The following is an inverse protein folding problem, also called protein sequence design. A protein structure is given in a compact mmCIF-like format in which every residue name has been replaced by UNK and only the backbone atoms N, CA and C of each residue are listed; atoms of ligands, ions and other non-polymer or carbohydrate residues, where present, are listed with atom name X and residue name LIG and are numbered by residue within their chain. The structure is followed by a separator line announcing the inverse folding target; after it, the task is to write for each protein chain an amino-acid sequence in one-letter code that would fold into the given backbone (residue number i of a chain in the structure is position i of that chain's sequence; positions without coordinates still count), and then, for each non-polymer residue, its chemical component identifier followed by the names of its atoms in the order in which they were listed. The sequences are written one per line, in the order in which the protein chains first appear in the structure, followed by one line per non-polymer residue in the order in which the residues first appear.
data_IF_619137914183
#
_entry.id   IF_619137914183
#
_cell.length_a   1.000
_cell.length_b   1.000
_cell.length_c   1.000
_cell.angle_alpha   90.00
_cell.angle_beta   90.00
_cell.angle_gamma   90.00
#
_symmetry.space_group_name_H-M   'P 1'
#
loop_
_entity.id
_entity.type
_entity.pdbx_description
1 polymer ?
#
# COMPACT_ATOMS: atom_id res chain seq x y z
N UNK A 1 12.37 39.84 -23.31
CA UNK A 1 12.34 41.07 -24.19
C UNK A 1 12.57 40.61 -25.74
N UNK A 2 11.10 40.06 -26.52
CA UNK A 2 11.29 39.60 -27.98
C UNK A 2 10.75 40.69 -29.12
N UNK A 3 10.29 41.71 -28.71
CA UNK A 3 9.71 42.43 -29.91
C UNK A 3 10.68 43.61 -30.19
N UNK A 4 11.64 43.76 -30.01
CA UNK A 4 12.99 44.67 -30.51
C UNK A 4 13.69 43.46 -31.74
N UNK A 5 13.77 42.09 -31.09
CA UNK A 5 15.20 41.29 -32.29
C UNK A 5 13.74 41.11 -33.34
N UNK A 6 12.54 41.31 -33.13
CA UNK A 6 12.13 41.03 -34.89
C UNK A 6 12.25 42.02 -35.47
N UNK A 7 12.01 43.10 -35.67
CA UNK A 7 12.07 44.48 -36.18
C UNK A 7 13.55 44.55 -36.68
N UNK A 8 14.66 44.50 -35.97
CA UNK A 8 15.85 44.12 -36.61
C UNK A 8 16.02 43.14 -37.72
N UNK A 9 15.58 41.61 -37.60
CA UNK A 9 15.72 40.58 -38.19
C UNK A 9 14.90 40.61 -39.75
N UNK A 10 13.91 41.73 -39.52
CA UNK A 10 13.65 41.96 -40.67
C UNK A 10 13.78 43.21 -41.56
N UNK A 11 14.30 44.19 -40.63
CA UNK A 11 14.83 45.23 -41.84
C UNK A 11 16.54 44.50 -41.69
N UNK A 12 16.68 44.01 -41.57
CA UNK A 12 18.50 43.67 -42.05
C UNK A 12 18.04 42.72 -42.81
N UNK A 13 17.48 41.61 -43.07
CA UNK A 13 16.86 40.42 -43.95
C UNK A 13 16.31 41.26 -45.09
N UNK A 14 15.86 42.48 -45.22
CA UNK A 14 15.54 43.49 -46.27
C UNK A 14 16.21 44.32 -47.02
N UNK A 15 17.23 44.57 -45.78
CA UNK A 15 18.60 45.80 -46.10
C UNK A 15 19.52 45.20 -47.33
N UNK A 16 19.80 43.77 -46.84
CA UNK A 16 20.52 42.55 -47.74
C UNK A 16 19.82 42.79 -49.26
N UNK A 17 18.56 43.14 -49.82
CA UNK A 17 18.12 43.18 -50.93
C UNK A 17 18.42 44.43 -52.37
N UNK A 18 19.52 45.51 -51.43
CA UNK A 18 19.73 46.12 -51.79
C UNK A 18 19.26 47.46 -52.71
N UNK A 19 17.93 47.52 -52.24
CA UNK A 19 17.02 48.71 -52.25
C UNK A 19 17.54 50.09 -51.90
N UNK A 20 17.78 51.22 -52.94
CA UNK A 20 18.05 52.10 -52.78
C UNK A 20 16.73 53.41 -53.00
N UNK A 21 16.70 53.97 -51.88
CA UNK A 21 15.83 55.20 -52.23
C UNK A 21 15.87 55.86 -52.91
N UNK A 22 14.55 56.22 -54.52
CA UNK A 22 14.45 57.44 -55.08
C UNK A 22 13.55 58.01 -54.64
N UNK A 23 13.83 59.65 -53.97
CA UNK A 23 13.43 60.60 -53.93
C UNK A 23 11.91 60.94 -54.04
N UNK A 24 10.75 61.04 -52.66
CA UNK A 24 9.66 61.22 -52.87
C UNK A 24 8.85 59.62 -52.57
N UNK A 25 9.49 58.53 -52.79
CA UNK A 25 8.29 57.59 -52.62
C UNK A 25 8.91 56.48 -51.51
N UNK A 26 8.17 55.99 -50.67
CA UNK A 26 8.63 54.71 -49.57
C UNK A 26 9.12 53.71 -50.20
N UNK A 27 10.22 52.86 -49.80
CA UNK A 27 11.07 51.69 -50.44
C UNK A 27 9.69 50.72 -49.79
N UNK A 28 10.14 49.80 -50.82
CA UNK A 28 8.98 48.60 -51.10
C UNK A 28 9.08 47.64 -49.68
N UNK A 29 10.22 47.64 -49.20
CA UNK A 29 10.63 47.26 -47.69
C UNK A 29 10.14 47.90 -46.61
N UNK A 30 9.82 49.02 -46.63
CA UNK A 30 9.14 49.77 -45.73
C UNK A 30 7.80 49.25 -45.95
N UNK A 31 7.08 49.33 -46.41
CA UNK A 31 5.78 48.82 -46.99
C UNK A 31 5.47 47.87 -46.30
N UNK A 32 6.26 46.62 -46.85
CA UNK A 32 6.12 45.08 -46.06
C UNK A 32 6.48 45.13 -45.09
N UNK A 33 7.37 45.64 -44.39
CA UNK A 33 7.42 45.76 -42.79
C UNK A 33 6.72 46.43 -42.06
N UNK A 34 5.76 47.17 -42.79
CA UNK A 34 4.28 48.06 -42.00
C UNK A 34 3.35 46.81 -42.26
N UNK A 35 3.27 46.21 -43.61
CA UNK A 35 1.69 45.37 -43.65
C UNK A 35 1.62 44.20 -42.66
N UNK A 36 3.19 43.41 -42.82
CA UNK A 36 3.45 41.84 -42.30
C UNK A 36 3.52 42.54 -40.34
N UNK A 37 3.96 43.63 -40.05
CA UNK A 37 3.99 43.51 -38.56
C UNK A 37 2.94 43.41 -37.42
N UNK A 38 1.66 43.66 -38.46
CA UNK A 38 0.66 42.97 -37.23
C UNK A 38 0.71 41.15 -37.78
N UNK A 39 0.86 40.96 -38.48
CA UNK A 39 0.78 39.29 -38.41
C UNK A 39 1.96 38.95 -37.70
N UNK A 40 3.01 39.38 -37.33
CA UNK A 40 4.28 38.73 -37.07
C UNK A 40 3.43 39.01 -35.83
N UNK A 41 3.46 39.98 -35.20
CA UNK A 41 3.18 40.16 -33.58
C UNK A 41 2.08 39.20 -32.88
N UNK A 42 1.17 38.83 -33.75
CA UNK A 42 -0.08 37.50 -33.83
C UNK A 42 0.61 36.16 -33.42
N UNK A 43 1.80 36.16 -34.30
CA UNK A 43 2.73 35.01 -34.27
C UNK A 43 3.01 34.77 -33.21
N UNK A 44 3.68 35.94 -32.56
CA UNK A 44 4.82 36.39 -31.18
C UNK A 44 3.91 35.82 -30.42
N UNK A 45 2.61 36.44 -30.04
CA UNK A 45 2.15 36.41 -29.26
C UNK A 45 1.08 34.95 -28.78
N UNK A 46 0.76 34.37 -29.90
CA UNK A 46 0.47 33.25 -30.36
C UNK A 46 1.02 32.03 -29.82
N UNK A 47 2.83 32.34 -29.96
CA UNK A 47 3.96 31.35 -29.79
C UNK A 47 4.17 31.72 -28.25
N UNK A 48 4.13 32.67 -27.46
CA UNK A 48 4.01 33.06 -25.99
C UNK A 48 2.84 32.22 -25.24
N UNK A 49 1.45 32.62 -25.96
CA UNK A 49 0.57 31.67 -25.58
C UNK A 49 0.15 30.23 -25.32
N UNK A 50 1.12 29.47 -26.65
CA UNK A 50 1.42 28.22 -26.60
C UNK A 50 2.63 27.51 -25.51
N UNK A 51 3.76 28.75 -25.24
CA UNK A 51 4.34 28.04 -24.14
C UNK A 51 3.88 28.31 -22.70
N UNK A 52 3.10 29.16 -22.86
CA UNK A 52 2.15 29.53 -21.44
C UNK A 52 1.26 28.03 -20.94
N UNK A 53 0.98 27.47 -22.21
CA UNK A 53 -0.52 26.81 -22.23
C UNK A 53 0.65 25.37 -21.78
N UNK A 54 1.48 25.10 -22.84
CA UNK A 54 2.60 24.00 -22.36
C UNK A 54 3.12 23.88 -20.79
N UNK A 55 2.92 24.94 -20.44
CA UNK A 55 3.77 24.94 -18.62
C UNK A 55 2.51 25.09 -17.78
N UNK A 56 1.89 25.19 -18.13
CA UNK A 56 0.36 25.05 -17.26
C UNK A 56 0.02 23.55 -17.12
N UNK A 57 -0.02 23.20 -18.49
CA UNK A 57 -0.76 21.90 -18.80
C UNK A 57 0.52 20.81 -17.49
N UNK A 58 1.79 21.06 -18.66
CA UNK A 58 2.69 20.27 -17.33
C UNK A 58 2.35 20.50 -15.84
N UNK A 59 1.93 21.49 -15.23
CA UNK A 59 2.40 21.39 -13.90
C UNK A 59 1.04 21.01 -13.24
N UNK A 60 -0.09 21.04 -14.08
CA UNK A 60 -1.92 20.33 -14.10
C UNK A 60 -1.26 19.00 -13.71
N UNK A 61 -0.72 18.27 -14.64
CA UNK A 61 -0.11 16.83 -15.41
C UNK A 61 0.60 16.09 -13.79
N UNK A 62 1.89 16.96 -13.50
CA UNK A 62 2.33 16.46 -12.41
C UNK A 62 1.71 16.46 -11.08
N UNK A 63 0.63 17.93 -10.82
CA UNK A 63 -0.90 17.72 -9.73
C UNK A 63 -1.82 16.33 -9.91
N UNK A 64 -1.94 16.42 -11.19
CA UNK A 64 -2.39 15.16 -11.01
C UNK A 64 -1.45 13.70 -10.91
N UNK A 65 -0.44 13.09 -11.68
CA UNK A 65 0.24 12.36 -10.88
C UNK A 65 0.26 11.86 -9.36
N UNK A 66 0.87 13.19 -8.81
CA UNK A 66 0.57 13.26 -7.37
C UNK A 66 -0.79 12.59 -6.58
N UNK A 67 -1.45 13.30 -7.37
CA UNK A 67 -3.22 13.16 -6.58
C UNK A 67 -3.15 11.94 -6.72
N UNK A 68 -3.18 11.03 -7.84
CA UNK A 68 -3.11 9.84 -7.95
C UNK A 68 -1.91 8.84 -7.44
N UNK A 69 -0.92 9.12 -7.26
CA UNK A 69 0.04 8.22 -5.85
C UNK A 69 -0.02 8.83 -4.57
N UNK A 70 -1.04 9.32 -4.06
CA UNK A 70 -1.26 9.73 -2.32
C UNK A 70 -2.66 8.89 -2.99
N UNK A 71 -3.38 9.20 -3.71
CA UNK A 71 -4.73 8.23 -3.86
C UNK A 71 -4.30 6.72 -3.39
N UNK A 72 -3.87 6.35 -4.27
CA UNK A 72 -3.07 5.04 -4.25
C UNK A 72 -2.58 4.46 -2.85
N UNK A 73 -1.75 5.27 -2.64
CA UNK A 73 -0.97 4.99 -1.41
C UNK A 73 -2.18 4.88 -0.23
N UNK A 74 -3.09 5.65 -0.22
CA UNK A 74 -4.28 6.08 0.90
C UNK A 74 -4.50 4.64 0.68
N UNK A 75 -5.12 4.17 -0.43
CA UNK A 75 -5.65 2.66 -0.67
C UNK A 75 -5.18 1.92 -0.22
N UNK A 76 -4.05 1.58 -0.42
CA UNK A 76 -2.92 0.93 0.39
C UNK A 76 -2.73 0.50 1.77
N UNK A 77 -2.72 1.65 2.31
CA UNK A 77 -2.73 2.09 4.12
C UNK A 77 -4.06 1.82 4.46
N UNK A 78 -5.37 1.66 3.90
CA UNK A 78 -6.73 1.48 3.97
C UNK A 78 -6.46 -0.24 3.93
N UNK A 79 -6.07 -0.95 3.07
CA UNK A 79 -5.86 -1.76 2.88
C UNK A 79 -5.26 -3.01 3.78
N UNK A 80 -4.34 -1.88 4.09
CA UNK A 80 -3.13 -2.82 5.32
C UNK A 80 -3.98 -2.59 6.75
N UNK A 81 -4.92 -1.51 6.89
CA UNK A 81 -5.64 -1.30 7.92
C UNK A 81 -6.79 -2.65 8.21
N UNK A 82 -7.57 -2.36 6.74
CA UNK A 82 -8.63 -3.61 6.93
C UNK A 82 -7.97 -5.14 6.89
N UNK A 83 -6.80 -4.96 6.50
CA UNK A 83 -6.31 -6.93 6.55
C UNK A 83 -5.72 -6.84 8.10
N UNK A 84 -5.01 -5.56 8.62
CA UNK A 84 -4.93 -5.87 10.63
C UNK A 84 -6.08 -6.41 10.83
N UNK A 85 -7.12 -5.90 10.37
CA UNK A 85 -8.49 -6.11 11.42
C UNK A 85 -9.16 -6.97 11.42
N UNK A 86 -9.29 -7.51 10.48
CA UNK A 86 -9.79 -8.64 9.95
C UNK A 86 -8.56 -10.19 10.46
N UNK A 87 -7.18 -10.26 9.86
CA UNK A 87 -6.58 -11.15 11.05
C UNK A 87 -6.58 -11.12 12.23
N UNK A 88 -6.97 -10.05 13.13
CA UNK A 88 -6.97 -9.80 14.49
C UNK A 88 -8.76 -10.73 14.62
N UNK A 89 -9.18 -10.67 14.07
CA UNK A 89 -10.31 -11.39 14.14
C UNK A 89 -10.56 -12.88 14.18
N UNK A 90 -9.60 -13.08 12.98
CA UNK A 90 -9.10 -14.46 12.51
C UNK A 90 -8.25 -15.04 13.73
N UNK A 91 -7.55 -14.67 13.95
CA UNK A 91 -6.71 -14.56 15.76
C UNK A 91 -7.53 -15.42 16.37
N UNK A 92 -8.68 -14.39 17.31
CA UNK A 92 -9.51 -14.76 17.71
C UNK A 92 -10.15 -15.77 17.76
N UNK A 93 -10.93 -15.62 17.25
CA UNK A 93 -11.91 -17.29 16.17
C UNK A 93 -11.03 -18.51 16.23
N UNK A 94 -9.63 -18.35 15.73
CA UNK A 94 -8.85 -19.85 15.28
C UNK A 94 -8.12 -20.21 17.11
N UNK A 95 -8.49 -18.89 17.92
CA UNK A 95 -7.43 -19.43 19.23
C UNK A 95 -8.61 -19.88 19.98
N UNK A 96 -10.09 -19.40 20.11
CA UNK A 96 -10.84 -20.08 20.63
C UNK A 96 -11.37 -21.67 20.32
N UNK A 97 -11.00 -21.78 18.70
CA UNK A 97 -11.33 -23.21 18.24
C UNK A 97 -10.37 -23.79 18.59
N UNK A 98 -8.83 -23.42 18.87
CA UNK A 98 -7.71 -24.25 19.63
C UNK A 98 -8.03 -24.78 20.65
N UNK A 99 -8.75 -23.18 21.62
CA UNK A 99 -8.76 -23.27 22.99
C UNK A 99 -9.94 -24.82 23.03
N UNK A 100 -10.84 -24.95 22.45
CA UNK A 100 -12.00 -25.85 22.39
C UNK A 100 -11.33 -27.09 21.98
N UNK A 101 -10.55 -26.96 21.21
CA UNK A 101 -10.23 -28.49 20.66
C UNK A 101 -9.35 -29.05 21.98
N UNK A 102 -8.56 -28.40 22.59
CA UNK A 102 -7.60 -28.96 23.87
C UNK A 102 -8.76 -29.77 25.22
N UNK A 103 -9.53 -28.41 25.24
CA UNK A 103 -10.72 -28.95 26.26
C UNK A 103 -11.44 -30.50 25.21
N UNK A 104 -11.98 -30.44 24.70
CA UNK A 104 -12.28 -32.02 23.94
C UNK A 104 -11.15 -32.95 23.98
N UNK A 105 -9.77 -33.04 23.46
CA UNK A 105 -9.03 -34.04 23.79
C UNK A 105 -8.51 -34.29 24.99
N UNK A 106 -8.55 -33.40 25.94
CA UNK A 106 -8.64 -33.33 27.40
C UNK A 106 -9.54 -34.64 28.08
N UNK A 107 -10.26 -33.90 27.29
CA UNK A 107 -11.50 -35.07 28.70
C UNK A 107 -11.55 -36.35 28.23
N UNK A 108 -11.04 -36.57 26.39
CA UNK A 108 -11.32 -37.82 26.07
C UNK A 108 -9.96 -38.69 26.93
N UNK A 109 -8.98 -37.45 26.75
CA UNK A 109 -7.62 -38.92 27.06
C UNK A 109 -7.52 -38.72 28.73
N UNK A 110 -8.49 -37.96 29.74
CA UNK A 110 -8.66 -38.11 30.77
C UNK A 110 -9.58 -40.13 30.99
N UNK A 111 -10.47 -40.07 30.34
CA UNK A 111 -11.67 -40.96 30.23
C UNK A 111 -11.14 -41.96 29.77
N UNK A 112 -10.14 -42.02 29.04
CA UNK A 112 -9.39 -43.35 28.56
C UNK A 112 -8.09 -43.78 29.59
N UNK A 113 -7.74 -43.08 30.44
CA UNK A 113 -6.85 -43.28 31.15
C UNK A 113 -7.49 -43.77 32.47
N UNK A 114 -8.89 -43.91 32.83
CA UNK A 114 -9.64 -44.34 33.85
C UNK A 114 -9.75 -45.82 33.33
N UNK A 115 -9.98 -46.03 32.12
CA UNK A 115 -10.49 -47.56 31.81
C UNK A 115 -9.36 -48.14 31.83
N UNK A 116 -8.34 -47.57 31.21
CA UNK A 116 -7.08 -48.33 31.27
C UNK A 116 -6.61 -48.81 33.00
N UNK A 117 -6.85 -47.87 33.70
CA UNK A 117 -6.28 -48.50 34.79
C UNK A 117 -7.51 -49.48 35.91
N UNK A 118 -8.56 -48.89 35.13
CA UNK A 118 -10.04 -50.11 35.57
C UNK A 118 -9.07 -51.57 34.98
N UNK A 119 -9.35 -51.33 33.93
CA UNK A 119 -8.81 -52.88 33.12
C UNK A 119 -7.37 -53.61 33.36
N UNK A 120 -6.41 -52.68 34.00
CA UNK A 120 -5.14 -53.03 34.48
C UNK A 120 -5.09 -53.68 36.04
N UNK A 121 -6.46 -53.08 36.18
CA UNK A 121 -6.83 -53.72 37.88
C UNK A 121 -8.18 -54.95 37.65
N UNK A 122 -8.42 -55.39 36.59
CA UNK A 122 -9.51 -56.47 36.56
C UNK A 122 -8.63 -57.59 36.02
N UNK A 123 -7.51 -57.26 35.09
CA UNK A 123 -6.77 -58.86 34.95
C UNK A 123 -5.56 -58.70 35.47
N UNK A 124 -5.45 -58.51 37.12
CA UNK A 124 -4.92 -58.89 38.04
C UNK A 124 -3.22 -58.82 38.35
N UNK A 125 -2.69 -57.66 37.67
CA UNK A 125 -1.33 -57.28 37.31
C UNK A 125 -1.02 -56.08 38.75
N UNK A 126 -2.03 -55.80 39.35
CA UNK A 126 -1.63 -55.22 40.96
C UNK A 126 -2.47 -55.72 41.91
N UNK A 127 -1.83 -56.38 42.99
CA UNK A 127 -1.97 -57.02 44.31
C UNK A 127 -2.71 -56.34 45.58
N UNK A 128 -2.90 -55.04 45.25
CA UNK A 128 -2.98 -53.36 45.77
C UNK A 128 -4.48 -53.72 45.96
N UNK A 129 -5.31 -52.76 47.11
CA UNK A 129 -6.50 -52.62 46.91
C UNK A 129 -6.93 -51.86 45.92
N UNK A 130 -7.94 -52.09 44.73
CA UNK A 130 -8.19 -51.37 43.66
C UNK A 130 -8.40 -49.80 44.11
N UNK A 131 -9.35 -49.44 44.92
CA UNK A 131 -9.58 -48.57 45.84
C UNK A 131 -8.72 -47.72 45.67
N UNK A 132 -7.68 -48.10 46.25
CA UNK A 132 -6.57 -47.29 47.27
C UNK A 132 -5.45 -46.62 45.87
N UNK A 133 -5.91 -47.45 45.11
CA UNK A 133 -4.62 -47.39 43.85
C UNK A 133 -5.34 -46.06 42.90
N UNK A 134 -6.05 -46.62 42.79
CA UNK A 134 -7.49 -45.92 41.77
C UNK A 134 -7.74 -44.25 42.35
N UNK A 135 -8.08 -44.56 43.67
CA UNK A 135 -8.25 -42.97 44.62
C UNK A 135 -6.88 -41.77 44.45
N UNK A 136 -5.38 -42.43 44.58
CA UNK A 136 -4.40 -41.57 44.87
C UNK A 136 -4.02 -41.20 43.18
N UNK A 137 -3.94 -42.26 42.14
CA UNK A 137 -3.93 -42.13 40.77
C UNK A 137 -4.46 -41.22 40.22
N UNK A 138 -6.02 -40.82 40.71
CA UNK A 138 -6.64 -39.51 39.99
C UNK A 138 -6.33 -38.44 40.05
N UNK A 139 -5.88 -38.04 41.16
CA UNK A 139 -5.79 -37.07 41.76
C UNK A 139 -4.37 -36.56 40.43
N UNK A 140 -3.11 -37.38 40.38
CA UNK A 140 -1.84 -37.51 39.95
C UNK A 140 -2.31 -37.35 38.36
N UNK A 141 -3.37 -38.39 37.99
CA UNK A 141 -3.57 -38.30 36.29
C UNK A 141 -4.19 -36.72 35.99
N UNK A 142 -4.60 -36.14 37.66
CA UNK A 142 -5.57 -34.55 36.55
C UNK A 142 -4.30 -33.65 36.83
N UNK A 143 -3.48 -34.07 37.58
CA UNK A 143 -2.42 -33.10 38.11
C UNK A 143 -1.62 -33.19 36.48
N UNK A 144 -1.18 -34.36 35.79
CA UNK A 144 -0.13 -34.29 35.03
C UNK A 144 -0.53 -33.57 33.79
N UNK A 145 -1.96 -34.05 33.17
CA UNK A 145 -2.74 -33.38 32.12
C UNK A 145 -3.20 -32.23 32.15
N UNK A 146 -3.43 -31.16 33.99
CA UNK A 146 -3.28 -30.29 33.76
C UNK A 146 -2.16 -29.89 33.49
N UNK A 147 -1.26 -29.77 33.99
CA UNK A 147 0.53 -29.55 34.13
C UNK A 147 1.14 -29.74 32.25
N UNK A 148 0.52 -30.41 31.59
CA UNK A 148 0.63 -30.81 30.20
C UNK A 148 -0.14 -29.88 29.13
N UNK A 149 -1.74 -29.47 29.80
CA UNK A 149 -2.17 -28.29 28.98
C UNK A 149 -2.19 -26.98 28.98
N UNK A 150 -1.52 -26.64 30.89
CA UNK A 150 -0.96 -25.63 31.45
C UNK A 150 0.24 -25.58 30.72
N UNK A 151 1.46 -26.41 30.13
CA UNK A 151 2.62 -26.01 29.65
C UNK A 151 2.41 -25.88 27.91
N UNK A 152 1.66 -26.66 27.71
CA UNK A 152 1.23 -26.58 25.62
C UNK A 152 0.83 -24.79 25.46
N UNK A 153 -0.33 -24.32 26.41
CA UNK A 153 -0.82 -23.21 26.22
C UNK A 153 0.47 -21.89 26.68
N UNK A 154 1.49 -22.76 27.40
CA UNK A 154 2.22 -21.31 27.82
C UNK A 154 3.08 -21.46 26.50
N UNK A 155 3.46 -22.07 25.77
CA UNK A 155 4.17 -22.31 24.53
C UNK A 155 3.74 -21.43 23.40
N UNK A 156 2.29 -21.42 23.25
CA UNK A 156 1.94 -20.88 22.53
C UNK A 156 1.07 -19.44 22.12
N UNK A 157 1.93 -19.09 23.38
CA UNK A 157 1.51 -17.60 23.82
C UNK A 157 3.04 -17.00 24.09
N UNK A 158 3.60 -16.91 22.83
CA UNK A 158 4.78 -15.94 22.05
C UNK A 158 4.71 -15.49 20.80
N UNK A 159 3.52 -14.96 20.05
CA UNK A 159 3.82 -14.29 18.89
C UNK A 159 4.78 -13.17 19.58
N UNK A 160 6.22 -13.56 19.46
CA UNK A 160 7.13 -12.21 19.69
C UNK A 160 7.34 -11.65 18.28
N UNK A 161 7.55 -10.42 18.34
CA UNK A 161 7.91 -8.80 17.75
C UNK A 161 7.54 -9.27 16.06
#
# INVERSE_FOLDING_TARGET
MPVVGQRFGLAHFLGDFGERKVAGLPTWTAFLARRMSPAIRTCVTTEERQANLSRKLARAANLLRTRVDVALEQQNQDLLKAMNARTRMQLRLQATVEGLSVAAITYYVVGLFGYLVKGAHDSRLLQAEPSLITGLFVPFAALAIWYVVRRVRKRHIDPGE
#
